data_IF_322665861572
#
_entry.id   IF_322665861572
#
_cell.length_a   1.000
_cell.length_b   1.000
_cell.length_c   1.000
_cell.angle_alpha   90.00
_cell.angle_beta   90.00
_cell.angle_gamma   90.00
#
_symmetry.space_group_name_H-M   'P 1'
#
loop_
_entity.id
_entity.type
_entity.pdbx_description
1 polymer ?
#
# COMPACT_ATOMS: atom_id res chain seq x y z
N UNK A 1 -63.84 -18.13 49.08
CA UNK A 1 -63.04 -17.93 47.74
C UNK A 1 -62.16 -16.81 47.38
N UNK A 2 -61.72 -15.65 48.25
CA UNK A 2 -60.49 -14.69 48.62
C UNK A 2 -58.93 -15.54 48.73
N UNK A 3 -59.16 -16.15 49.85
CA UNK A 3 -57.80 -16.93 50.52
C UNK A 3 -57.07 -17.85 48.96
N UNK A 4 -58.18 -18.91 48.18
CA UNK A 4 -57.33 -19.49 47.07
C UNK A 4 -57.07 -18.58 45.98
N UNK A 5 -57.23 -17.03 45.98
CA UNK A 5 -56.83 -16.34 45.07
C UNK A 5 -55.37 -15.89 45.61
N UNK A 6 -55.29 -15.44 46.74
CA UNK A 6 -53.94 -15.01 47.55
C UNK A 6 -53.02 -16.17 47.23
N UNK A 7 -53.33 -17.15 47.28
CA UNK A 7 -52.08 -18.14 47.62
C UNK A 7 -51.51 -18.91 46.06
N UNK A 8 -52.69 -18.66 45.28
CA UNK A 8 -52.19 -18.66 43.84
C UNK A 8 -51.04 -17.44 43.20
N UNK A 9 -51.82 -16.59 43.82
CA UNK A 9 -50.89 -15.55 43.58
C UNK A 9 -49.52 -15.17 43.89
N UNK A 10 -49.25 -15.57 44.92
CA UNK A 10 -48.23 -15.89 46.00
C UNK A 10 -47.09 -17.18 45.23
N UNK A 11 -47.96 -18.36 44.63
CA UNK A 11 -46.72 -19.42 44.15
C UNK A 11 -46.48 -18.66 42.61
N UNK A 12 -47.22 -17.90 41.89
CA UNK A 12 -47.35 -16.86 40.68
C UNK A 12 -45.77 -16.52 40.88
N UNK A 13 -45.74 -15.36 41.93
CA UNK A 13 -45.10 -14.57 42.12
C UNK A 13 -43.34 -14.89 42.74
N UNK A 14 -43.15 -16.61 43.56
CA UNK A 14 -42.12 -17.14 43.62
C UNK A 14 -41.85 -17.75 42.60
N UNK A 15 -42.24 -18.53 41.60
CA UNK A 15 -42.01 -18.86 40.67
C UNK A 15 -41.18 -17.82 39.33
N UNK A 16 -42.02 -16.96 39.59
CA UNK A 16 -41.43 -15.75 38.14
C UNK A 16 -39.90 -15.34 39.10
N UNK A 17 -39.62 -15.23 40.36
CA UNK A 17 -38.67 -14.44 40.81
C UNK A 17 -37.69 -15.81 40.60
N UNK A 18 -37.96 -17.09 40.99
CA UNK A 18 -37.11 -18.12 40.93
C UNK A 18 -36.37 -18.15 39.47
N UNK A 19 -37.22 -18.29 37.95
CA UNK A 19 -36.67 -18.05 37.05
C UNK A 19 -36.29 -16.68 36.56
N UNK A 20 -36.45 -15.53 37.05
CA UNK A 20 -35.71 -14.27 37.03
C UNK A 20 -33.91 -14.65 37.24
N UNK A 21 -34.24 -14.87 38.61
CA UNK A 21 -32.94 -15.64 39.34
C UNK A 21 -31.71 -16.14 38.07
N UNK A 22 -32.71 -17.29 37.92
CA UNK A 22 -31.99 -18.53 37.15
C UNK A 22 -31.47 -17.77 35.54
N UNK A 23 -32.58 -16.81 35.35
CA UNK A 23 -31.95 -16.59 33.98
C UNK A 23 -30.66 -14.96 34.06
N UNK A 24 -30.59 -14.59 34.96
CA UNK A 24 -29.66 -14.02 35.87
C UNK A 24 -28.19 -14.27 35.92
N UNK A 25 -28.23 -15.90 36.54
CA UNK A 25 -27.00 -16.69 36.61
C UNK A 25 -27.01 -17.05 35.19
N UNK A 26 -27.17 -17.62 34.69
CA UNK A 26 -27.31 -18.27 33.03
C UNK A 26 -26.32 -16.82 32.03
N UNK A 27 -26.71 -15.44 32.36
CA UNK A 27 -26.30 -14.35 31.78
C UNK A 27 -25.06 -13.91 32.46
N UNK A 28 -24.82 -14.16 33.94
CA UNK A 28 -23.71 -13.35 34.32
C UNK A 28 -22.37 -14.82 33.79
N UNK A 29 -23.16 -16.18 33.44
CA UNK A 29 -22.10 -17.32 33.27
C UNK A 29 -21.64 -16.59 31.69
N UNK A 30 -22.38 -16.29 30.84
CA UNK A 30 -22.51 -16.05 29.46
C UNK A 30 -21.67 -14.82 29.28
N UNK A 31 -22.00 -13.89 30.00
CA UNK A 31 -21.09 -12.46 29.88
C UNK A 31 -19.41 -12.76 30.82
N UNK A 32 -19.27 -13.36 32.06
CA UNK A 32 -17.76 -13.72 32.26
C UNK A 32 -17.34 -14.85 31.19
N UNK A 33 -17.79 -15.93 30.39
CA UNK A 33 -17.46 -16.16 29.38
C UNK A 33 -16.94 -15.32 28.22
N UNK A 34 -17.20 -14.34 28.13
CA UNK A 34 -16.88 -13.79 26.95
C UNK A 34 -16.38 -12.61 27.64
N UNK A 35 -15.60 -12.28 28.53
CA UNK A 35 -14.90 -11.66 29.26
C UNK A 35 -13.43 -12.24 29.36
N UNK A 36 -13.55 -13.28 29.66
CA UNK A 36 -12.27 -14.47 29.40
C UNK A 36 -12.22 -14.21 27.96
N UNK A 37 -12.98 -14.58 27.40
CA UNK A 37 -12.69 -14.71 25.59
C UNK A 37 -11.69 -13.62 25.36
N UNK A 38 -12.15 -12.39 26.03
CA UNK A 38 -11.64 -10.73 25.44
C UNK A 38 -10.28 -10.36 25.82
N UNK A 39 -10.38 -10.87 27.54
CA UNK A 39 -9.24 -10.73 28.15
C UNK A 39 -8.05 -12.02 27.27
N UNK A 40 -8.48 -12.84 27.05
CA UNK A 40 -7.35 -13.95 26.00
C UNK A 40 -6.86 -13.13 25.29
N UNK A 41 -7.79 -12.60 24.39
CA UNK A 41 -7.80 -11.88 22.35
C UNK A 41 -6.15 -10.86 23.18
N UNK A 42 -7.06 -10.03 23.83
CA UNK A 42 -6.06 -8.94 24.68
C UNK A 42 -4.12 -9.25 24.68
N UNK A 43 -4.20 -10.36 25.31
CA UNK A 43 -2.55 -10.90 25.44
C UNK A 43 -2.68 -11.53 24.02
N UNK A 44 -3.15 -11.39 23.07
CA UNK A 44 -2.38 -11.46 21.50
C UNK A 44 -1.88 -10.06 20.81
N UNK A 45 -2.57 -9.04 21.37
CA UNK A 45 -2.48 -8.00 20.83
C UNK A 45 -1.41 -7.19 21.70
N UNK A 46 -0.71 -7.60 22.86
CA UNK A 46 0.42 -7.22 23.56
C UNK A 46 1.56 -8.19 22.83
N UNK A 47 1.48 -8.86 22.19
CA UNK A 47 2.79 -9.82 21.38
C UNK A 47 2.87 -8.85 20.20
N UNK A 48 1.48 -8.72 19.17
CA UNK A 48 1.49 -7.87 17.93
C UNK A 48 2.49 -6.26 18.27
N UNK A 49 1.65 -6.20 19.50
CA UNK A 49 2.98 -4.62 19.43
C UNK A 49 4.30 -4.33 19.50
N UNK A 50 4.64 -5.65 20.48
CA UNK A 50 6.22 -6.12 20.83
C UNK A 50 6.87 -6.20 19.42
N UNK A 51 6.30 -6.52 18.28
CA UNK A 51 6.87 -7.41 16.87
C UNK A 51 6.32 -5.89 16.18
N UNK A 52 5.85 -5.36 16.53
CA UNK A 52 5.77 -4.08 15.63
C UNK A 52 7.31 -2.73 16.24
N UNK A 53 6.75 -2.67 16.89
CA UNK A 53 8.14 -2.06 17.70
C UNK A 53 9.21 -2.17 16.88
N UNK A 54 9.45 -4.11 17.52
CA UNK A 54 11.12 -4.41 16.44
C UNK A 54 10.93 -4.12 15.44
N UNK A 55 9.83 -4.55 14.28
CA UNK A 55 9.50 -4.22 12.66
C UNK A 55 10.05 -2.68 12.65
N UNK A 56 9.16 -1.46 13.64
CA UNK A 56 9.89 -0.22 13.23
C UNK A 56 10.83 0.19 13.67
N UNK A 57 11.80 -0.40 14.52
CA UNK A 57 13.35 -0.04 15.00
C UNK A 57 14.13 -0.39 13.88
N UNK A 58 13.97 -1.45 13.47
CA UNK A 58 14.07 -2.50 12.01
C UNK A 58 14.25 -1.33 10.79
N UNK A 59 13.52 -0.98 10.57
CA UNK A 59 12.78 0.13 9.62
C UNK A 59 13.39 1.36 9.92
N UNK A 60 13.29 1.63 10.88
CA UNK A 60 14.26 3.16 11.14
C UNK A 60 15.51 3.14 10.62
N UNK A 61 16.68 1.92 11.45
CA UNK A 61 18.05 1.98 11.08
C UNK A 61 17.62 1.35 9.41
N UNK A 62 17.33 1.19 8.99
CA UNK A 62 17.46 0.97 7.28
C UNK A 62 17.33 2.38 6.42
N UNK A 63 16.19 3.43 7.24
CA UNK A 63 16.22 4.80 6.85
C UNK A 63 17.45 5.52 6.70
N UNK A 64 17.66 5.97 8.34
CA UNK A 64 18.96 5.53 8.51
C UNK A 64 20.24 5.63 7.52
N UNK A 65 20.31 4.64 6.84
CA UNK A 65 20.93 4.00 6.24
C UNK A 65 21.30 4.30 4.85
N UNK A 66 19.91 4.27 4.30
CA UNK A 66 19.32 5.12 2.72
C UNK A 66 19.86 6.55 3.25
N UNK A 67 19.26 7.59 3.37
CA UNK A 67 19.45 8.58 3.99
C UNK A 67 21.21 9.07 4.36
N UNK A 68 21.87 7.97 4.81
CA UNK A 68 23.37 8.11 4.21
C UNK A 68 23.57 8.02 3.00
N UNK A 69 23.15 6.77 2.36
CA UNK A 69 23.82 6.56 0.91
C UNK A 69 22.91 7.75 0.29
N UNK A 70 22.12 8.46 0.07
CA UNK A 70 21.52 9.51 -0.73
C UNK A 70 22.45 11.08 -0.70
N UNK A 71 22.76 11.10 0.42
CA UNK A 71 23.82 12.35 0.98
C UNK A 71 25.14 12.21 0.38
N UNK A 72 26.07 10.68 0.23
CA UNK A 72 26.67 10.40 -0.55
C UNK A 72 26.49 10.43 -1.92
N UNK A 73 25.61 9.86 -2.18
CA UNK A 73 25.02 10.35 -3.77
C UNK A 73 25.18 11.71 -4.11
N UNK A 74 24.57 12.31 -3.44
CA UNK A 74 23.98 13.44 -3.88
C UNK A 74 25.88 14.69 -4.41
N UNK A 75 26.94 14.37 -3.15
CA UNK A 75 27.76 14.50 -3.05
C UNK A 75 28.78 14.19 -4.34
N UNK A 76 28.51 12.94 -4.62
CA UNK A 76 29.37 12.72 -6.03
C UNK A 76 28.64 13.18 -6.98
N UNK A 77 27.21 13.42 -7.15
CA UNK A 77 26.64 14.02 -8.70
C UNK A 77 26.92 15.51 -8.37
N UNK A 78 26.96 16.41 -7.04
CA UNK A 78 27.48 17.35 -6.99
C UNK A 78 29.32 17.82 -7.75
N UNK A 79 29.84 16.96 -7.45
CA UNK A 79 31.07 16.72 -8.24
C UNK A 79 31.29 15.96 -9.54
N UNK A 80 30.34 15.70 -9.75
CA UNK A 80 29.77 15.39 -11.09
C UNK A 80 29.59 16.47 -11.96
N UNK A 81 28.75 17.28 -11.71
CA UNK A 81 28.33 18.21 -12.53
C UNK A 81 29.16 19.86 -12.36
N UNK A 82 29.85 19.54 -11.26
CA UNK A 82 31.72 20.61 -11.48
C UNK A 82 32.42 20.32 -12.21
N UNK A 83 32.40 18.85 -12.37
CA UNK A 83 33.77 18.41 -13.46
C UNK A 83 33.38 19.06 -14.69
N UNK A 84 31.75 18.22 -14.74
CA UNK A 84 31.04 18.80 -16.33
C UNK A 84 31.01 20.22 -16.94
N UNK A 85 30.66 21.08 -15.88
CA UNK A 85 30.69 22.33 -16.10
C UNK A 85 32.10 23.33 -16.34
N UNK A 86 33.34 22.97 -15.49
CA UNK A 86 34.24 23.07 -16.01
C UNK A 86 35.16 22.03 -16.94
N UNK A 87 34.79 21.02 -17.66
CA UNK A 87 35.06 20.54 -18.88
C UNK A 87 34.31 21.29 -19.89
N UNK A 88 32.99 21.99 -19.56
CA UNK A 88 32.57 22.32 -20.80
C UNK A 88 32.65 23.84 -20.71
N UNK A 89 33.29 24.52 -20.44
CA UNK A 89 34.19 25.97 -19.71
C UNK A 89 35.08 25.96 -20.38
N UNK A 90 36.38 24.39 -20.57
CA UNK A 90 37.32 24.42 -21.21
C UNK A 90 37.51 23.89 -22.40
N UNK A 91 36.25 23.33 -22.82
CA UNK A 91 35.81 23.11 -24.49
C UNK A 91 35.21 24.25 -24.86
N UNK A 92 34.24 25.16 -24.66
CA UNK A 92 33.78 26.49 -24.69
C UNK A 92 35.04 27.56 -25.33
N UNK A 93 36.14 27.28 -25.06
CA UNK A 93 37.13 28.10 -25.55
C UNK A 93 37.88 27.60 -26.90
N UNK A 94 37.47 26.74 -27.64
CA UNK A 94 37.86 25.94 -29.35
C UNK A 94 36.63 26.37 -29.80
N UNK A 95 35.57 26.68 -29.78
CA UNK A 95 34.93 26.54 -30.70
C UNK A 95 34.29 28.04 -31.11
N UNK A 96 34.68 28.88 -31.26
CA UNK A 96 33.83 30.06 -31.76
C UNK A 96 34.99 30.88 -32.94
N UNK A 97 35.59 30.10 -33.79
CA UNK A 97 36.53 30.45 -34.77
C UNK A 97 35.94 29.68 -36.31
N UNK A 98 34.67 29.03 -36.44
CA UNK A 98 34.91 28.72 -37.70
C UNK A 98 33.02 28.98 -38.12
N UNK A 99 33.15 29.94 -38.88
CA UNK A 99 32.70 30.14 -39.99
C UNK A 99 31.09 30.06 -40.16
N UNK A 100 30.20 31.21 -40.42
CA UNK A 100 29.19 31.20 -41.51
C UNK A 100 29.88 30.86 -42.77
N UNK A 101 28.63 30.17 -43.47
CA UNK A 101 27.83 29.76 -44.60
C UNK A 101 27.08 28.76 -45.12
N UNK A 102 26.14 29.52 -44.92
CA UNK A 102 24.87 28.78 -46.25
C UNK A 102 24.84 28.01 -46.12
N UNK A 103 23.33 27.28 -46.12
CA UNK A 103 22.57 26.34 -46.82
C UNK A 103 21.28 26.57 -46.03
N UNK A 104 20.00 26.96 -46.69
CA UNK A 104 18.42 26.83 -46.09
C UNK A 104 17.91 26.39 -46.41
N UNK A 105 16.64 25.55 -46.00
CA UNK A 105 15.65 24.64 -46.14
C UNK A 105 15.98 23.24 -45.63
N UNK A 106 15.61 23.21 -43.82
CA UNK A 106 14.03 22.34 -44.47
C UNK A 106 13.75 21.57 -43.21
N UNK A 107 12.50 22.26 -42.56
CA UNK A 107 11.56 22.02 -41.73
C UNK A 107 11.90 20.94 -40.48
N UNK A 108 11.45 21.96 -39.23
CA UNK A 108 10.86 20.94 -38.28
C UNK A 108 10.95 20.04 -37.36
N UNK A 109 11.07 19.76 -36.12
CA UNK A 109 10.81 20.30 -35.17
C UNK A 109 12.06 19.32 -34.23
N UNK A 110 12.00 20.54 -33.14
CA UNK A 110 13.16 19.79 -32.08
C UNK A 110 12.61 19.01 -31.22
N UNK A 111 13.42 18.86 -30.23
CA UNK A 111 13.65 17.73 -28.41
C UNK A 111 13.01 16.55 -28.71
N UNK A 112 13.73 15.50 -28.67
CA UNK A 112 13.68 14.37 -27.72
C UNK A 112 13.80 14.21 -26.41
N UNK A 113 12.91 15.50 -25.65
CA UNK A 113 13.23 15.33 -24.36
C UNK A 113 13.21 14.30 -23.57
N UNK A 114 14.20 13.32 -23.68
CA UNK A 114 13.71 11.76 -22.89
C UNK A 114 13.19 12.46 -21.31
N UNK A 115 12.00 12.38 -21.38
CA UNK A 115 11.37 12.73 -20.31
C UNK A 115 11.94 11.55 -19.20
N UNK A 116 11.90 11.81 -18.19
CA UNK A 116 12.45 10.96 -16.77
C UNK A 116 11.50 10.54 -16.42
N UNK A 117 11.14 9.14 -16.04
CA UNK A 117 9.87 8.11 -15.49
C UNK A 117 9.51 9.09 -14.14
N UNK A 118 8.58 9.68 -14.04
CA UNK A 118 7.99 9.77 -12.91
C UNK A 118 7.74 8.90 -11.93
N UNK A 119 8.72 8.49 -10.96
CA UNK A 119 8.62 7.70 -10.03
C UNK A 119 6.98 7.66 -9.92
N UNK A 120 5.25 7.40 -10.00
CA UNK A 120 4.56 6.94 -9.65
C UNK A 120 4.62 5.41 -8.77
N UNK A 121 4.16 5.57 -7.89
CA UNK A 121 4.43 4.58 -7.36
C UNK A 121 3.50 3.53 -7.53
N UNK A 122 4.11 2.19 -7.27
CA UNK A 122 3.85 0.87 -7.91
C UNK A 122 2.15 0.49 -7.77
N UNK A 123 1.29 0.99 -7.10
CA UNK A 123 -0.01 0.83 -6.75
C UNK A 123 -0.16 2.11 -8.28
N UNK A 124 -0.02 3.19 -8.19
CA UNK A 124 -0.23 4.31 -9.44
C UNK A 124 -0.02 3.23 -10.82
N UNK A 125 0.88 2.24 -11.19
CA UNK A 125 1.65 1.81 -12.72
C UNK A 125 0.24 0.65 -12.59
N UNK A 126 -0.27 0.31 -11.37
CA UNK A 126 -1.03 -1.42 -11.76
C UNK A 126 -2.56 -0.64 -12.04
N UNK A 127 -2.33 0.16 -11.28
CA UNK A 127 -4.11 1.20 -11.31
C UNK A 127 -4.45 1.32 -13.13
N UNK A 128 -3.34 2.13 -13.47
CA UNK A 128 -3.20 2.72 -14.62
C UNK A 128 -3.00 1.85 -15.79
N UNK A 129 -2.41 0.42 -15.61
CA UNK A 129 -2.17 -0.74 -16.63
C UNK A 129 -3.66 -1.09 -16.48
N UNK A 130 -4.60 -1.65 -15.16
CA UNK A 130 -5.93 -1.81 -15.11
C UNK A 130 -6.99 -1.01 -16.13
N UNK A 131 -6.90 0.51 -15.63
CA UNK A 131 -7.53 1.24 -16.46
C UNK A 131 -7.73 0.88 -17.75
N UNK A 132 -6.49 0.82 -18.66
CA UNK A 132 -6.37 1.15 -19.54
C UNK A 132 -6.61 -0.27 -20.56
N UNK A 133 -6.20 -1.31 -19.45
CA UNK A 133 -7.06 -3.03 -20.09
C UNK A 133 -8.25 -2.91 -20.25
N UNK A 134 -9.25 -2.78 -18.88
CA UNK A 134 -10.17 -2.38 -18.91
C UNK A 134 -11.29 -1.79 -20.15
N UNK A 135 -10.15 -0.77 -20.75
CA UNK A 135 -10.51 0.33 -22.17
C UNK A 135 -10.28 -0.32 -23.51
N UNK A 136 -10.00 -2.09 -23.15
CA UNK A 136 -9.81 -2.62 -24.43
C UNK A 136 -8.81 -2.93 -25.15
N UNK A 137 -7.63 -2.05 -24.76
CA UNK A 137 -6.41 -1.33 -25.40
C UNK A 137 -5.52 -2.55 -25.47
N UNK A 138 -4.80 -3.35 -26.13
CA UNK A 138 -4.21 -4.38 -26.89
C UNK A 138 -2.50 -3.81 -25.65
N UNK A 139 -2.21 -5.02 -25.41
CA UNK A 139 -0.85 -4.81 -24.57
C UNK A 139 0.01 -4.00 -25.02
N UNK A 140 0.48 -4.38 -25.95
CA UNK A 140 1.04 -3.76 -27.05
C UNK A 140 1.28 -2.54 -26.67
N UNK A 141 0.00 -1.76 -27.22
CA UNK A 141 -0.28 -0.31 -26.75
C UNK A 141 -0.44 0.45 -25.51
N UNK A 142 -0.36 -0.60 -24.79
CA UNK A 142 -0.15 -0.35 -22.94
C UNK A 142 1.47 -0.22 -22.94
N UNK A 143 1.93 -0.84 -23.45
CA UNK A 143 3.56 -0.69 -23.23
C UNK A 143 4.17 0.27 -23.76
N UNK A 144 3.76 0.79 -24.90
CA UNK A 144 4.02 2.13 -25.34
C UNK A 144 3.44 3.33 -24.89
N UNK A 145 2.81 3.40 -24.15
CA UNK A 145 2.09 4.66 -23.71
C UNK A 145 2.25 4.78 -22.26
N UNK A 146 2.79 3.52 -21.52
CA UNK A 146 3.08 3.59 -20.13
C UNK A 146 4.88 3.70 -20.39
N UNK A 147 5.20 3.24 -21.40
CA UNK A 147 7.11 2.58 -20.89
C UNK A 147 7.20 1.93 -20.14
N UNK A 148 6.27 0.38 -20.45
CA UNK A 148 6.36 -0.58 -19.15
C UNK A 148 6.99 -1.88 -20.43
N UNK A 149 7.60 -1.92 -19.97
CA UNK A 149 7.76 -3.66 -20.73
C UNK A 149 6.76 -4.85 -20.75
N UNK A 150 6.88 -5.40 -22.13
CA UNK A 150 5.81 -6.34 -21.91
C UNK A 150 5.49 -7.68 -20.85
N UNK A 151 6.74 -8.11 -20.70
CA UNK A 151 6.08 -8.94 -19.16
C UNK A 151 6.24 -8.60 -18.10
N UNK A 152 6.14 -6.91 -17.87
CA UNK A 152 5.74 -6.45 -16.56
C UNK A 152 4.32 -6.59 -16.36
N UNK A 153 3.77 -5.92 -17.44
CA UNK A 153 2.48 -5.87 -17.88
C UNK A 153 1.59 -6.73 -17.74
N UNK A 154 2.36 -8.28 -18.21
CA UNK A 154 2.19 -9.54 -18.30
C UNK A 154 2.01 -10.16 -16.35
N UNK A 155 2.73 -9.89 -15.95
CA UNK A 155 2.94 -10.02 -14.97
C UNK A 155 2.03 -9.10 -13.46
N UNK A 156 1.56 -7.71 -14.17
CA UNK A 156 0.97 -7.18 -13.30
C UNK A 156 -0.86 -8.06 -13.33
N UNK A 157 -0.97 -8.24 -14.39
CA UNK A 157 -2.29 -8.51 -15.03
C UNK A 157 -2.42 -9.88 -14.23
N UNK A 158 -1.69 -11.02 -14.16
CA UNK A 158 -1.55 -12.07 -13.73
C UNK A 158 -1.94 -11.83 -12.01
N UNK A 159 -0.92 -10.71 -11.29
CA UNK A 159 -1.13 -10.68 -9.95
C UNK A 159 -2.12 -10.01 -9.88
N UNK A 160 -3.10 -9.33 -10.44
CA UNK A 160 -4.49 -8.66 -10.40
C UNK A 160 -5.65 -9.89 -10.49
N UNK A 161 -5.68 -10.34 -11.26
CA UNK A 161 -6.20 -11.98 -11.20
C UNK A 161 -6.63 -12.36 -10.31
N UNK A 162 -5.30 -12.94 -9.51
CA UNK A 162 -4.80 -13.50 -8.61
C UNK A 162 -5.57 -12.58 -6.95
N UNK A 163 -5.17 -11.92 -7.20
CA UNK A 163 -5.70 -11.23 -5.89
C UNK A 163 -7.19 -10.59 -6.13
N UNK A 164 -8.14 -10.64 -6.73
CA UNK A 164 -9.23 -10.30 -7.12
C UNK A 164 -10.06 -11.90 -7.45
N UNK A 165 -9.34 -12.88 -7.31
CA UNK A 165 -10.23 -14.42 -6.86
C UNK A 165 -10.51 -14.83 -5.83
N UNK A 166 -12.15 -14.75 -5.38
CA UNK A 166 -12.55 -15.52 -4.11
C UNK A 166 -11.73 -16.66 -3.61
N UNK A 167 -11.55 -16.60 -2.38
CA UNK A 167 -10.90 -18.17 -2.11
C UNK A 167 -12.52 -19.06 -2.53
N UNK A 168 -12.37 -19.66 -3.48
CA UNK A 168 -13.97 -20.71 -3.52
C UNK A 168 -12.52 -21.79 -3.86
N UNK A 169 -12.69 -22.64 -3.16
CA UNK A 169 -11.91 -23.73 -2.56
C UNK A 169 -10.87 -24.46 -1.54
N UNK A 170 -11.39 -23.61 -0.23
CA UNK A 170 -10.50 -24.09 0.62
C UNK A 170 -11.51 -25.10 1.56
N UNK A 171 -12.57 -25.75 1.18
CA UNK A 171 -13.64 -26.69 1.35
C UNK A 171 -13.94 -27.89 0.83
N UNK A 172 -12.59 -28.51 0.80
CA UNK A 172 -13.49 -29.79 0.17
C UNK A 172 -11.95 -30.60 1.09
#
# INVERSE_FOLDING_TARGET
MLGLLVEKVAANIQTALALQLALDLVLLVIIGALLLRLSKQRRQTDRLSELVATAVEESERGFQQIMGTVEDLEKRLGQLQRRAKLSALAQGGLAQDRMDEETTASMAAPDQIVKFPRRTSGLDRRYQVMTLLKRGLPMDEISRRLNIPYGEIELMIEMIKHNTAPPEKAAM
#
